data_IF_112402321480
#
_entry.id   IF_112402321480
#
_cell.length_a   1.000
_cell.length_b   1.000
_cell.length_c   1.000
_cell.angle_alpha   90.00
_cell.angle_beta   90.00
_cell.angle_gamma   90.00
#
_symmetry.space_group_name_H-M   'P 1'
#
loop_
_entity.id
_entity.type
_entity.pdbx_description
1 polymer ?
#
# COMPACT_ATOMS: atom_id res chain seq x y z
N UNK A 1 11.13 -10.33 1.64
CA UNK A 1 9.97 -9.76 0.76
C UNK A 1 8.74 -9.88 1.19
N UNK A 2 7.98 -9.61 1.49
CA UNK A 2 6.40 -10.12 1.45
C UNK A 2 5.36 -8.98 0.78
N UNK A 3 4.47 -10.03 -0.01
CA UNK A 3 3.65 -9.35 -0.74
C UNK A 3 2.28 -9.59 -0.70
N UNK A 4 0.96 -8.45 -1.01
CA UNK A 4 0.10 -9.03 -0.97
C UNK A 4 -0.14 -8.52 -1.99
N UNK A 5 -1.27 -9.25 -2.91
CA UNK A 5 -2.27 -9.05 -3.87
C UNK A 5 -3.37 -9.21 -4.34
N UNK A 6 -4.07 -8.22 -4.73
CA UNK A 6 -5.75 -8.52 -5.03
C UNK A 6 -6.22 -8.11 -6.38
N UNK A 7 -7.45 -8.46 -6.66
CA UNK A 7 -7.91 -8.41 -8.18
C UNK A 7 -9.14 -7.40 -8.34
N UNK A 8 -9.00 -6.43 -7.37
CA UNK A 8 -10.16 -4.79 -7.37
C UNK A 8 -9.52 -4.29 -8.31
N UNK A 9 -10.05 -3.16 -8.40
CA UNK A 9 -9.70 -2.08 -9.45
C UNK A 9 -9.08 -1.59 -9.52
N UNK A 10 -7.96 -1.45 -8.18
CA UNK A 10 -6.82 -0.88 -8.34
C UNK A 10 -6.93 0.35 -7.45
N UNK A 11 -5.56 1.40 -7.48
CA UNK A 11 -5.79 2.68 -7.07
C UNK A 11 -4.89 2.93 -8.56
N UNK A 12 -5.63 4.64 -8.71
CA UNK A 12 -5.37 5.12 -10.24
C UNK A 12 -4.02 6.00 -9.37
N UNK A 13 -2.76 6.43 -10.27
CA UNK A 13 -1.37 6.27 -10.09
C UNK A 13 -1.57 7.86 -9.83
N UNK A 14 -2.28 8.81 -9.61
CA UNK A 14 -2.65 10.16 -9.03
C UNK A 14 -3.15 10.11 -7.81
N UNK A 15 -3.35 9.22 -7.11
CA UNK A 15 -3.90 8.74 -5.57
C UNK A 15 -2.45 7.73 -5.26
N UNK A 16 -1.81 7.52 -6.11
CA UNK A 16 -0.72 6.18 -5.15
C UNK A 16 0.11 7.31 -4.34
N UNK A 17 0.46 8.55 -4.32
CA UNK A 17 0.69 8.87 -3.51
C UNK A 17 0.29 9.51 -2.06
N UNK A 18 -1.35 9.70 -2.22
CA UNK A 18 -1.79 10.43 -1.28
C UNK A 18 -2.49 9.58 -0.34
N UNK A 19 -2.56 7.92 -0.85
CA UNK A 19 -2.97 6.90 -0.40
C UNK A 19 -1.81 6.38 1.03
N UNK A 20 -0.92 6.86 1.40
CA UNK A 20 -0.09 6.96 1.94
C UNK A 20 -0.35 7.92 3.40
N UNK A 21 -1.28 9.08 3.22
CA UNK A 21 -1.78 9.74 4.06
C UNK A 21 -2.93 9.42 5.12
N UNK A 22 -2.62 9.94 6.43
CA UNK A 22 -3.87 9.87 7.18
C UNK A 22 -5.07 10.35 7.12
N UNK A 23 -6.05 9.35 6.86
CA UNK A 23 -7.85 9.96 6.56
C UNK A 23 -8.20 9.92 5.28
N UNK A 24 -7.21 9.93 4.00
CA UNK A 24 -7.33 10.33 2.59
C UNK A 24 -8.33 8.39 2.39
N UNK A 25 -9.29 9.14 1.53
CA UNK A 25 -9.91 8.00 0.67
C UNK A 25 -9.89 8.30 -0.38
N UNK A 26 -9.71 7.69 -1.32
CA UNK A 26 -9.68 7.24 -2.77
C UNK A 26 -10.98 7.51 -3.28
N UNK A 27 -10.79 7.96 -4.53
CA UNK A 27 -12.43 8.56 -5.55
C UNK A 27 -12.90 7.40 -5.52
N UNK A 28 -14.22 7.16 -5.63
CA UNK A 28 -15.12 5.93 -5.91
C UNK A 28 -15.36 4.87 -5.35
N UNK A 29 -14.67 4.78 -4.00
CA UNK A 29 -15.12 3.67 -2.97
C UNK A 29 -16.36 3.97 -1.83
N UNK A 30 -17.39 3.20 -1.45
CA UNK A 30 -17.96 3.83 -0.15
C UNK A 30 -17.86 2.53 0.49
N UNK A 31 -16.52 2.46 0.80
CA UNK A 31 -16.14 1.54 1.77
C UNK A 31 -16.09 2.04 3.02
N UNK A 32 -16.44 1.18 3.98
CA UNK A 32 -16.68 1.68 5.67
C UNK A 32 -14.79 1.56 5.56
N UNK A 33 -14.36 2.49 6.44
CA UNK A 33 -12.86 2.60 6.69
C UNK A 33 -12.69 4.27 6.57
N UNK A 34 -11.81 4.56 7.70
CA UNK A 34 -10.98 5.73 8.65
C UNK A 34 -9.72 6.02 7.40
N UNK A 35 -9.47 4.93 6.31
CA UNK A 35 -8.15 5.95 5.73
C UNK A 35 -6.86 6.18 6.36
N UNK A 36 -6.96 4.73 7.55
CA UNK A 36 -6.04 4.70 8.26
C UNK A 36 -5.27 3.58 8.15
N UNK A 37 -5.32 2.54 7.22
CA UNK A 37 -4.72 1.25 7.12
C UNK A 37 -3.42 1.25 6.89
N UNK A 38 -3.19 2.22 5.48
CA UNK A 38 -1.72 2.48 4.64
C UNK A 38 -1.11 2.95 5.43
N UNK A 39 -1.45 4.20 6.07
CA UNK A 39 -0.33 5.19 6.69
C UNK A 39 0.17 4.22 8.34
N UNK A 40 -0.92 3.48 8.48
CA UNK A 40 -0.23 2.56 10.00
C UNK A 40 1.02 1.62 9.13
N UNK A 41 0.40 0.61 7.97
CA UNK A 41 1.73 -0.18 7.49
C UNK A 41 2.82 0.37 7.18
N UNK A 42 2.88 1.81 6.42
CA UNK A 42 3.80 2.39 6.05
C UNK A 42 4.96 2.71 7.59
N UNK A 43 4.17 3.45 8.64
CA UNK A 43 4.40 3.63 9.78
C UNK A 43 5.29 2.52 10.51
N UNK A 44 4.51 0.90 10.41
CA UNK A 44 5.24 -0.26 11.33
C UNK A 44 6.62 -0.72 10.28
N UNK A 45 6.11 -0.61 8.72
CA UNK A 45 7.43 -1.08 7.89
C UNK A 45 9.16 -0.12 8.29
N UNK A 46 8.16 1.47 8.30
CA UNK A 46 9.20 2.06 9.01
C UNK A 46 10.19 1.91 10.24
N UNK A 47 9.89 1.75 11.22
CA UNK A 47 9.86 1.19 12.27
C UNK A 47 10.60 -0.42 12.42
N UNK A 48 10.66 -1.41 11.33
CA UNK A 48 10.74 -2.63 11.15
C UNK A 48 12.11 -2.39 10.28
N UNK A 49 12.94 -0.98 9.72
CA UNK A 49 13.76 -0.62 8.90
C UNK A 49 13.20 -1.68 7.46
N UNK A 50 12.30 -1.53 7.28
CA UNK A 50 11.44 -2.04 5.78
C UNK A 50 10.64 -0.44 5.34
N UNK A 51 10.98 -1.49 3.50
CA UNK A 51 10.34 0.18 2.63
C UNK A 51 8.85 -0.53 2.12
N UNK A 52 7.85 0.32 2.05
CA UNK A 52 6.77 0.09 1.93
C UNK A 52 6.40 0.71 0.27
N UNK A 53 6.03 0.00 -0.51
CA UNK A 53 5.65 0.14 -2.09
C UNK A 53 4.18 -0.52 -2.41
N UNK A 54 3.25 0.49 -3.37
CA UNK A 54 2.82 0.15 -3.95
C UNK A 54 2.99 0.34 -5.93
N UNK A 55 2.15 -0.80 -6.44
CA UNK A 55 2.01 -1.55 -7.95
C UNK A 55 0.80 -1.97 -8.37
N UNK A 56 0.44 -1.93 -9.31
CA UNK A 56 -0.51 -2.30 -10.09
C UNK A 56 -0.50 -3.71 -10.08
N UNK A 57 -1.84 -4.26 -10.04
CA UNK A 57 -1.59 -5.95 -10.15
C UNK A 57 -1.34 -6.63 -11.38
N UNK A 58 -1.32 -7.55 -11.55
CA UNK A 58 -1.30 -8.44 -11.96
C UNK A 58 -2.36 -8.05 -13.56
N UNK A 59 -1.91 -8.64 -14.81
CA UNK A 59 -3.04 -8.53 -15.70
C UNK A 59 -4.03 -7.71 -16.31
N UNK A 60 -3.62 -6.64 -15.75
CA UNK A 60 -4.05 -5.28 -15.50
C UNK A 60 -5.21 -4.46 -15.13
N UNK A 61 -5.37 -5.59 -13.55
CA UNK A 61 -5.89 -4.93 -12.52
C UNK A 61 -5.66 -5.16 -11.01
N UNK A 62 -5.90 -4.49 -10.06
CA UNK A 62 -6.10 -4.90 -8.50
C UNK A 62 -4.79 -4.14 -8.10
N UNK A 63 -4.37 -4.31 -6.67
CA UNK A 63 -3.62 -3.47 -6.52
C UNK A 63 -1.96 -4.78 -5.29
N UNK A 64 -1.14 -4.32 -5.62
CA UNK A 64 -0.20 -5.09 -5.02
C UNK A 64 0.76 -4.09 -3.96
N UNK A 65 0.40 -4.47 -2.58
CA UNK A 65 1.52 -3.89 -1.51
C UNK A 65 2.93 -4.97 -1.48
N UNK A 66 3.87 -4.62 -1.75
CA UNK A 66 5.25 -4.93 -1.02
C UNK A 66 6.09 -4.36 0.20
N UNK A 67 6.06 -5.02 1.05
CA UNK A 67 6.98 -4.64 2.05
C UNK A 67 8.40 -4.89 1.92
N UNK A 68 9.58 -4.78 1.96
CA UNK A 68 10.87 -5.11 1.64
C UNK A 68 11.54 -4.22 3.05
N UNK A 69 12.15 -5.51 3.27
CA UNK A 69 12.86 -5.39 4.87
C UNK A 69 14.38 -5.52 4.22
N UNK A 70 15.07 -4.69 4.79
CA UNK A 70 17.11 -4.98 4.90
C UNK A 70 17.34 -6.20 5.16
N UNK A 71 17.67 -7.51 4.82
CA UNK A 71 18.67 -8.55 5.14
C UNK A 71 19.72 -8.03 6.25
N UNK A 72 19.38 -8.48 7.30
CA UNK A 72 20.67 -8.58 8.46
C UNK A 72 21.73 -8.75 7.68
N UNK A 73 22.78 -8.01 7.49
CA UNK A 73 24.03 -8.25 7.68
C UNK A 73 24.79 -8.86 8.44
N UNK A 74 25.04 -10.27 8.90
CA UNK A 74 25.85 -10.90 9.32
C UNK A 74 26.82 -10.45 9.92
#
# INVERSE_FOLDING_TARGET
MLEVSDNGPGIADEEQARVWERFYRGSGHASSGSGLGLSIVRRIAEQHNAQASLERGGDGGGLTVRLTFRSAQR
#
